data_IF_855308912358
#
_entry.id   IF_855308912358
#
_cell.length_a   1.000
_cell.length_b   1.000
_cell.length_c   1.000
_cell.angle_alpha   90.00
_cell.angle_beta   90.00
_cell.angle_gamma   90.00
#
_symmetry.space_group_name_H-M   'P 1'
#
loop_
_entity.id
_entity.type
_entity.pdbx_description
1 polymer ?
#
# COMPACT_ATOMS: atom_id res chain seq x y z
N UNK A 1 18.89 36.40 -5.25
CA UNK A 1 17.21 36.54 -5.12
C UNK A 1 17.33 35.23 -4.33
N UNK A 2 17.30 34.70 -3.05
CA UNK A 2 16.75 33.72 -2.18
C UNK A 2 15.25 32.60 -2.37
N UNK A 3 15.46 31.37 -2.81
CA UNK A 3 14.41 30.41 -3.05
C UNK A 3 13.83 30.14 -1.89
N UNK A 4 12.58 30.37 -1.71
CA UNK A 4 11.86 30.03 -0.43
C UNK A 4 11.47 28.90 -0.79
N UNK A 5 11.98 28.02 0.38
CA UNK A 5 11.40 26.51 0.12
C UNK A 5 10.14 26.38 1.35
N UNK A 6 9.29 25.84 0.63
CA UNK A 6 7.72 25.80 1.01
C UNK A 6 8.06 24.27 2.10
N UNK A 7 8.33 24.29 3.34
CA UNK A 7 8.29 22.85 4.12
C UNK A 7 6.42 22.53 3.76
N UNK A 8 6.41 21.62 3.32
CA UNK A 8 5.12 20.85 3.53
C UNK A 8 4.44 20.34 4.90
N UNK A 9 4.00 21.28 5.74
CA UNK A 9 3.29 20.36 6.81
C UNK A 9 2.68 19.15 6.60
N UNK A 10 2.86 18.09 7.13
CA UNK A 10 2.60 16.69 6.93
C UNK A 10 1.68 16.51 8.21
N UNK A 11 0.10 17.02 7.62
CA UNK A 11 -1.01 16.28 8.08
C UNK A 11 -0.38 15.19 9.21
N UNK A 12 -0.31 15.58 10.57
CA UNK A 12 -0.40 14.55 11.14
C UNK A 12 -1.78 13.89 11.79
N UNK A 13 -2.69 12.39 11.06
CA UNK A 13 -3.67 11.85 11.10
C UNK A 13 -4.07 12.18 12.54
N UNK A 14 -5.21 12.93 12.90
CA UNK A 14 -6.12 13.44 14.07
C UNK A 14 -6.11 12.55 14.66
N UNK A 15 -5.96 12.22 16.03
CA UNK A 15 -6.30 11.07 17.05
C UNK A 15 -7.60 10.72 16.46
N UNK A 16 -8.11 9.66 15.97
CA UNK A 16 -9.16 8.70 15.95
C UNK A 16 -9.89 8.34 17.18
N UNK A 17 -10.95 8.86 17.62
CA UNK A 17 -11.64 8.51 18.68
C UNK A 17 -11.79 6.90 18.90
N UNK A 18 -12.26 6.54 20.09
CA UNK A 18 -12.07 5.21 20.27
C UNK A 18 -12.62 4.28 19.06
N UNK A 19 -14.40 4.78 19.09
CA UNK A 19 -15.68 4.04 18.37
C UNK A 19 -15.27 4.10 16.53
N UNK A 20 -14.35 4.86 16.26
CA UNK A 20 -14.09 4.61 14.13
C UNK A 20 -13.43 3.95 14.38
N UNK A 21 -13.17 3.32 13.33
CA UNK A 21 -12.44 2.84 12.43
C UNK A 21 -11.15 3.60 11.14
N UNK A 22 -9.97 4.21 11.27
CA UNK A 22 -9.80 4.95 10.59
C UNK A 22 -9.54 5.19 8.53
N UNK A 23 -9.49 3.86 8.56
CA UNK A 23 -9.34 3.24 7.33
C UNK A 23 -9.97 2.68 6.33
N UNK A 24 -10.15 3.42 4.98
CA UNK A 24 -11.29 2.84 4.32
C UNK A 24 -11.07 1.79 3.28
N UNK A 25 -11.97 0.60 3.09
CA UNK A 25 -11.58 -0.63 2.17
C UNK A 25 -11.59 -0.57 1.04
N UNK A 26 -10.58 -1.15 0.47
CA UNK A 26 -10.40 -0.84 -1.06
C UNK A 26 -10.27 -2.18 -1.49
N UNK A 27 -11.24 -2.72 -2.49
CA UNK A 27 -10.18 -3.83 -3.88
C UNK A 27 -9.27 -3.42 -4.53
N UNK A 28 -8.17 -3.62 -4.75
CA UNK A 28 -6.93 -3.20 -5.48
C UNK A 28 -6.31 -3.98 -6.06
N UNK A 29 -6.21 -3.88 -7.34
CA UNK A 29 -5.37 -4.39 -8.39
C UNK A 29 -4.17 -4.12 -8.74
N UNK A 30 -3.14 -4.85 -8.76
CA UNK A 30 -2.07 -4.42 -8.86
C UNK A 30 -0.48 -5.51 -9.38
N UNK A 31 0.46 -4.79 -9.54
CA UNK A 31 1.52 -5.58 -10.19
C UNK A 31 2.81 -5.60 -9.34
N UNK A 32 3.37 -7.16 -9.21
CA UNK A 32 4.06 -7.88 -8.08
C UNK A 32 5.43 -8.27 -9.23
N UNK A 33 5.99 -7.15 -9.09
CA UNK A 33 7.75 -7.89 -9.68
C UNK A 33 7.97 -9.33 -9.13
N UNK A 34 8.50 -10.42 -10.33
CA UNK A 34 8.36 -11.88 -9.62
C UNK A 34 10.21 -11.44 -10.02
N UNK A 35 10.89 -12.49 -8.92
CA UNK A 35 11.89 -12.84 -9.05
C UNK A 35 12.54 -14.28 -8.98
N UNK A 36 13.34 -15.34 -10.00
CA UNK A 36 13.87 -16.55 -9.61
C UNK A 36 15.59 -16.31 -9.76
N UNK A 37 16.04 -17.24 -8.86
CA UNK A 37 17.10 -17.34 -8.71
C UNK A 37 17.94 -18.37 -9.19
N UNK A 38 16.87 -19.05 -10.05
CA UNK A 38 17.85 -20.09 -10.81
C UNK A 38 18.52 -19.56 -12.24
N UNK A 39 19.31 -20.57 -12.93
CA UNK A 39 19.77 -20.34 -14.68
C UNK A 39 18.60 -20.49 -15.19
N UNK A 40 18.04 -19.36 -16.22
CA UNK A 40 17.20 -19.53 -17.12
C UNK A 40 18.20 -19.47 -18.29
N UNK A 41 17.20 -20.66 -19.71
CA UNK A 41 17.66 -20.02 -21.08
C UNK A 41 16.93 -18.82 -21.51
N UNK A 42 17.67 -17.78 -22.56
CA UNK A 42 16.68 -16.35 -23.25
C UNK A 42 15.41 -17.12 -23.49
N UNK A 43 15.12 -18.14 -23.74
CA UNK A 43 13.14 -18.40 -23.93
C UNK A 43 12.36 -18.39 -22.85
N UNK A 44 13.05 -18.95 -21.71
CA UNK A 44 12.66 -18.97 -20.41
C UNK A 44 12.49 -17.54 -19.54
N UNK A 45 13.78 -16.77 -20.07
CA UNK A 45 13.67 -15.58 -18.85
C UNK A 45 12.81 -14.55 -20.19
N UNK A 46 12.28 -15.02 -21.31
CA UNK A 46 11.48 -13.99 -22.36
C UNK A 46 9.52 -14.20 -21.99
N UNK A 47 9.56 -15.41 -21.44
CA UNK A 47 8.33 -15.30 -20.77
C UNK A 47 8.39 -15.23 -19.20
N UNK A 48 9.11 -14.68 -18.88
CA UNK A 48 9.09 -14.11 -17.41
C UNK A 48 8.24 -13.25 -17.19
N UNK A 49 7.39 -13.21 -16.54
CA UNK A 49 6.45 -12.02 -16.48
C UNK A 49 5.94 -11.50 -14.98
N UNK A 50 5.82 -9.43 -14.58
CA UNK A 50 5.47 -9.63 -13.34
C UNK A 50 3.85 -10.31 -13.33
N UNK A 51 3.37 -10.46 -11.65
CA UNK A 51 2.10 -11.41 -11.20
C UNK A 51 1.51 -10.37 -11.50
N UNK A 52 0.03 -10.09 -11.70
CA UNK A 52 -0.83 -9.01 -11.29
C UNK A 52 -2.18 -9.59 -10.15
N UNK A 53 -1.56 -9.51 -9.20
CA UNK A 53 -2.24 -9.62 -8.08
C UNK A 53 -3.52 -8.78 -7.21
N UNK A 54 -4.64 -9.43 -6.52
CA UNK A 54 -5.65 -8.64 -6.21
C UNK A 54 -5.77 -8.76 -4.84
N UNK A 55 -5.86 -7.25 -4.09
CA UNK A 55 -5.73 -7.45 -2.55
C UNK A 55 -7.26 -6.87 -2.26
N UNK A 56 -8.10 -7.39 -1.26
CA UNK A 56 -8.88 -6.60 0.06
C UNK A 56 -8.83 -6.12 0.74
N UNK A 57 -8.23 -4.82 0.97
CA UNK A 57 -7.54 -4.16 1.70
C UNK A 57 -7.23 -2.58 2.56
N UNK A 58 -7.04 -2.51 3.05
CA UNK A 58 -7.71 -1.52 4.22
C UNK A 58 -6.50 -0.19 3.58
N UNK A 59 -6.17 0.79 3.19
CA UNK A 59 -5.26 1.58 2.77
C UNK A 59 -4.78 2.69 4.31
N UNK A 60 -3.28 1.95 4.29
CA UNK A 60 -2.89 2.89 5.62
C UNK A 60 -2.60 4.49 5.06
N UNK A 61 -2.51 4.69 4.31
CA UNK A 61 -1.84 5.57 3.28
C UNK A 61 -1.15 5.70 2.27
N UNK A 62 -1.83 6.54 1.01
CA UNK A 62 -1.38 6.69 -0.14
C UNK A 62 -0.51 8.63 -0.37
N UNK A 63 0.32 8.17 -1.22
CA UNK A 63 1.04 9.32 -1.83
C UNK A 63 1.69 9.06 -3.36
N UNK A 64 2.25 10.35 -3.39
CA UNK A 64 2.00 10.23 -5.07
C UNK A 64 3.54 9.08 -5.41
N UNK A 65 4.24 8.53 -4.60
CA UNK A 65 5.36 7.54 -4.73
C UNK A 65 4.77 6.30 -4.36
N UNK A 66 4.11 6.34 -3.65
CA UNK A 66 3.68 4.70 -2.80
C UNK A 66 2.32 4.73 -2.31
N UNK A 67 1.88 3.46 -2.35
CA UNK A 67 0.50 3.49 -1.42
C UNK A 67 0.85 1.82 -0.26
N UNK A 68 0.64 2.17 1.13
CA UNK A 68 0.74 1.36 1.89
C UNK A 68 -0.35 0.85 2.44
N UNK A 69 -0.87 -0.56 2.04
CA UNK A 69 -1.97 -0.81 2.73
C UNK A 69 -1.47 -2.33 3.34
N UNK A 70 -2.48 -2.77 4.24
CA UNK A 70 -2.60 -3.63 5.41
C UNK A 70 -4.13 -4.78 5.15
N UNK A 71 -4.16 -6.16 5.54
CA UNK A 71 -5.32 -6.71 5.20
C UNK A 71 -5.93 -7.19 6.40
N UNK A 72 -5.38 -7.23 7.55
CA UNK A 72 -5.67 -7.35 9.37
C UNK A 72 -5.44 -6.38 10.27
N UNK A 73 -5.85 -6.32 11.10
CA UNK A 73 -5.54 -5.50 12.45
C UNK A 73 -6.22 -5.92 13.61
N UNK A 74 -5.21 -5.49 14.71
CA UNK A 74 -5.65 -5.83 16.03
C UNK A 74 -5.84 -4.48 17.38
N UNK A 75 -6.94 -4.20 18.04
CA UNK A 75 -6.55 -3.13 18.74
C UNK A 75 -7.05 -3.18 20.33
N UNK A 76 -5.33 -3.19 20.89
CA UNK A 76 -5.57 -2.88 22.39
C UNK A 76 -6.72 -2.25 23.16
N UNK A 77 -6.87 -2.56 24.26
CA UNK A 77 -7.60 -2.14 25.23
C UNK A 77 -7.62 -0.77 25.24
N UNK A 78 -6.31 -0.22 25.42
CA UNK A 78 -6.20 1.21 25.77
C UNK A 78 -6.45 2.13 23.92
N UNK A 79 -7.00 1.79 22.82
CA UNK A 79 -6.74 1.77 21.72
C UNK A 79 -5.95 2.01 20.68
N UNK A 80 -4.45 1.55 20.87
CA UNK A 80 -4.15 1.58 20.06
C UNK A 80 -4.25 0.20 19.01
N UNK A 81 -3.93 0.53 17.59
CA UNK A 81 -4.06 -0.46 16.75
C UNK A 81 -2.97 -1.21 15.90
N UNK A 82 -2.57 -2.72 16.06
CA UNK A 82 -1.38 -2.92 15.32
C UNK A 82 -1.90 -3.34 14.10
N UNK A 83 -1.09 -3.60 12.71
CA UNK A 83 -1.72 -3.89 11.22
C UNK A 83 -0.85 -4.75 11.19
N UNK A 84 -1.26 -6.14 10.90
CA UNK A 84 -0.98 -7.22 9.98
C UNK A 84 -0.88 -7.10 8.84
N UNK A 85 -0.17 -8.80 7.57
CA UNK A 85 0.09 -8.26 6.15
C UNK A 85 -0.03 -6.76 5.77
N UNK A 86 0.96 -6.54 5.75
CA UNK A 86 1.07 -5.28 5.10
C UNK A 86 2.22 -5.14 3.97
N UNK A 87 1.48 -4.38 2.81
CA UNK A 87 2.33 -4.37 1.96
C UNK A 87 2.42 -2.83 1.76
N UNK A 88 3.67 -2.36 1.53
CA UNK A 88 4.44 -0.99 0.60
C UNK A 88 4.55 -0.96 -0.76
N UNK A 89 4.13 -0.62 -1.94
CA UNK A 89 4.43 -0.46 -3.27
C UNK A 89 4.38 0.61 -3.56
N UNK A 90 5.33 0.69 -4.76
CA UNK A 90 5.20 2.18 -5.85
C UNK A 90 3.82 2.33 -6.23
N UNK A 91 3.08 3.66 -6.46
CA UNK A 91 2.08 3.92 -6.76
C UNK A 91 1.23 3.23 -8.44
N UNK A 92 2.75 3.24 -9.04
CA UNK A 92 2.67 3.34 -10.24
C UNK A 92 2.63 1.58 -10.54
N UNK A 93 2.20 0.71 -9.77
CA UNK A 93 1.98 -0.64 -9.50
C UNK A 93 0.73 -1.29 -9.22
N UNK A 94 -0.07 0.03 -8.86
CA UNK A 94 -1.81 -0.08 -8.83
C UNK A 94 -2.17 0.56 -10.37
N UNK A 95 -3.13 -0.97 -10.60
CA UNK A 95 -4.12 -0.77 -12.28
C UNK A 95 -5.31 -0.25 -11.41
N UNK A 96 -5.64 -0.71 -10.34
CA UNK A 96 -7.16 -0.14 -10.56
C UNK A 96 -7.59 0.13 -9.03
N UNK A 97 -8.29 0.24 -8.44
CA UNK A 97 -9.18 0.54 -7.28
C UNK A 97 -10.24 0.80 -7.43
N UNK A 98 -11.21 0.22 -6.03
CA UNK A 98 -12.33 0.21 -5.78
C UNK A 98 -12.59 0.90 -4.52
N UNK A 99 -13.18 1.56 -4.48
CA UNK A 99 -13.49 1.76 -2.47
C UNK A 99 -14.54 0.36 -2.07
N UNK A 100 -14.71 -0.15 -1.14
CA UNK A 100 -15.75 -1.04 -0.37
C UNK A 100 -16.46 -0.07 0.32
N UNK A 101 -17.91 -0.58 0.17
CA UNK A 101 -18.59 0.88 1.28
C UNK A 101 -18.92 -0.15 2.40
#
# INVERSE_FOLDING_TARGET
MGKIKFKRKKKQLAPVGPDKFPYDKYKIWWTDPCGDTGWASATEFDKMTYSEPYSEAWVFKKDKKSIKIFSSYDRDPDGEITFGDRNCFPISNVRHMEKIN
#
